data_IF_029662638943
#
_entry.id   IF_029662638943
#
_cell.length_a   1.000
_cell.length_b   1.000
_cell.length_c   1.000
_cell.angle_alpha   90.00
_cell.angle_beta   90.00
_cell.angle_gamma   90.00
#
_symmetry.space_group_name_H-M   'P 1'
#
loop_
_entity.id
_entity.type
_entity.pdbx_description
1 polymer ?
#
# COMPACT_ATOMS: atom_id res chain seq x y z
N UNK A 1 -5.09 9.43 -15.66
CA UNK A 1 -4.32 10.43 -14.47
C UNK A 1 -5.17 9.19 -13.28
N UNK A 2 -4.29 8.10 -12.65
CA UNK A 2 -5.10 6.75 -12.05
C UNK A 2 -4.70 7.31 -10.56
N UNK A 3 -5.32 7.70 -9.74
CA UNK A 3 -5.25 7.50 -8.18
C UNK A 3 -5.30 6.10 -7.97
N UNK A 4 -4.01 5.49 -6.73
CA UNK A 4 -3.69 4.40 -6.60
C UNK A 4 -3.60 5.12 -4.92
N UNK A 5 -3.85 3.85 -3.94
CA UNK A 5 -3.69 3.82 -2.93
C UNK A 5 -2.85 2.67 -2.11
N UNK A 6 -1.60 3.12 -1.55
CA UNK A 6 -0.78 2.27 -0.75
C UNK A 6 -1.13 2.72 0.49
N UNK A 7 -0.49 2.09 1.23
CA UNK A 7 -0.52 1.56 2.79
C UNK A 7 1.03 2.05 3.39
N UNK A 8 1.11 2.94 4.17
CA UNK A 8 1.92 3.32 4.75
C UNK A 8 1.84 2.91 6.67
N UNK A 9 3.15 2.23 6.91
CA UNK A 9 2.95 2.01 8.44
C UNK A 9 3.98 2.09 9.12
N UNK A 10 4.41 3.53 10.37
CA UNK A 10 5.06 4.24 10.25
C UNK A 10 6.41 4.70 9.55
N UNK A 11 7.27 3.82 9.12
CA UNK A 11 8.72 3.94 7.87
C UNK A 11 8.57 3.14 6.92
N UNK A 12 7.70 2.39 6.63
CA UNK A 12 7.54 1.11 5.66
C UNK A 12 6.36 1.67 5.10
N UNK A 13 5.97 0.75 4.47
CA UNK A 13 4.67 0.43 3.18
C UNK A 13 4.68 -0.86 3.30
N UNK A 14 3.26 -1.31 3.30
CA UNK A 14 2.33 -2.42 2.57
C UNK A 14 2.81 -3.35 1.10
N UNK A 15 3.73 -4.27 1.20
CA UNK A 15 4.01 -4.66 -0.29
C UNK A 15 3.82 -6.00 -0.24
N UNK A 16 3.19 -6.87 -1.44
CA UNK A 16 2.67 -8.00 -1.76
C UNK A 16 3.65 -7.91 -2.91
N UNK A 17 4.56 -9.45 -2.40
CA UNK A 17 5.44 -10.49 -3.00
C UNK A 17 4.64 -10.79 -3.84
N UNK A 18 5.35 -11.86 -5.34
CA UNK A 18 4.71 -12.58 -6.14
C UNK A 18 4.40 -13.69 -5.50
N UNK A 19 4.34 -14.00 -4.35
CA UNK A 19 3.35 -15.38 -4.11
C UNK A 19 2.68 -14.81 -3.35
N UNK A 20 1.94 -13.87 -2.93
CA UNK A 20 0.50 -13.49 -2.10
C UNK A 20 1.14 -13.02 -1.07
N UNK A 21 2.35 -13.46 0.03
CA UNK A 21 2.72 -12.94 0.92
C UNK A 21 2.39 -11.34 1.10
N UNK A 22 2.59 -10.78 2.40
CA UNK A 22 2.27 -9.25 2.22
C UNK A 22 3.61 -9.02 3.33
N UNK A 23 4.31 -7.93 3.07
CA UNK A 23 5.47 -7.83 3.83
C UNK A 23 5.50 -6.70 3.80
N UNK A 24 6.44 -5.70 4.32
CA UNK A 24 6.81 -4.30 4.09
C UNK A 24 8.16 -4.17 3.88
N UNK A 25 7.99 -3.22 2.97
CA UNK A 25 9.12 -2.23 1.79
C UNK A 25 9.74 -1.32 3.03
N UNK A 26 10.68 -0.75 2.44
CA UNK A 26 10.98 0.79 3.23
C UNK A 26 10.53 1.85 2.22
N UNK A 27 10.65 1.50 0.82
CA UNK A 27 10.21 2.13 -0.67
C UNK A 27 8.66 2.23 -1.42
N UNK A 28 8.33 3.49 -1.53
CA UNK A 28 6.81 3.27 -1.95
C UNK A 28 6.58 3.04 -3.65
N UNK A 29 8.02 2.50 -4.27
CA UNK A 29 8.47 1.82 -5.24
C UNK A 29 8.16 0.45 -5.16
N UNK A 30 8.09 -0.38 -4.11
CA UNK A 30 8.12 -1.67 -4.23
C UNK A 30 6.81 -1.73 -3.27
N UNK A 31 5.80 -1.06 -2.90
CA UNK A 31 4.75 -0.86 -2.53
C UNK A 31 3.44 -1.53 -3.12
N UNK A 32 2.03 -2.19 -2.46
CA UNK A 32 1.48 -2.23 -3.36
C UNK A 32 0.50 -1.63 -3.43
N UNK A 33 0.43 -0.97 -4.31
CA UNK A 33 -1.10 0.35 -5.33
C UNK A 33 -2.12 -0.42 -4.92
N UNK A 34 -3.18 0.00 -4.53
CA UNK A 34 -5.16 -0.25 -4.56
C UNK A 34 -5.28 0.95 -5.68
N UNK A 35 -6.36 -0.07 -5.95
CA UNK A 35 -7.11 0.45 -7.17
C UNK A 35 -8.41 1.55 -6.04
N UNK A 36 -8.67 0.58 -4.63
CA UNK A 36 -9.75 1.24 -4.01
C UNK A 36 -8.77 1.39 -2.55
N UNK A 37 -9.67 2.67 -1.88
CA UNK A 37 -9.58 2.82 -0.73
C UNK A 37 -9.79 1.71 0.39
N UNK A 38 -10.91 1.03 0.57
CA UNK A 38 -11.40 -0.41 0.74
C UNK A 38 -10.58 -1.18 1.18
N UNK A 39 -9.76 -1.62 -0.04
CA UNK A 39 -8.92 -2.61 -0.87
C UNK A 39 -7.84 -2.47 0.14
N UNK A 40 -6.83 -1.38 0.05
CA UNK A 40 -6.04 -0.57 0.89
C UNK A 40 -6.47 -1.12 2.47
N UNK A 41 -7.11 -0.20 3.08
CA UNK A 41 -7.74 -0.27 4.05
C UNK A 41 -7.75 -1.54 4.65
N UNK A 42 -8.88 -2.79 3.98
CA UNK A 42 -8.40 -4.00 4.48
C UNK A 42 -7.09 -4.64 4.72
N UNK A 43 -6.59 -4.61 3.81
CA UNK A 43 -5.02 -5.30 3.29
C UNK A 43 -4.12 -4.31 4.44
N UNK A 44 -4.08 -3.62 5.01
CA UNK A 44 -3.40 -2.82 6.19
C UNK A 44 -3.95 -3.30 7.62
N UNK A 45 -5.29 -3.24 7.63
CA UNK A 45 -5.79 -3.88 8.66
C UNK A 45 -5.89 -5.41 8.87
N UNK A 46 -5.42 -6.14 8.38
CA UNK A 46 -5.19 -7.71 8.27
C UNK A 46 -3.38 -7.90 8.04
N UNK A 47 -2.79 -7.12 7.59
CA UNK A 47 -1.01 -7.50 7.61
C UNK A 47 -0.55 -6.30 8.19
N UNK A 48 -0.75 -5.42 9.29
CA UNK A 48 -0.17 -4.17 9.61
C UNK A 48 -0.51 -3.60 10.80
N UNK A 49 -0.23 -3.24 11.80
CA UNK A 49 -0.65 -2.64 13.32
C UNK A 49 -1.53 -1.59 13.27
N UNK A 50 -2.17 -1.41 14.35
CA UNK A 50 -3.09 0.01 14.18
C UNK A 50 -2.39 1.12 14.58
N UNK A 51 -2.48 1.79 13.36
CA UNK A 51 -1.32 3.09 13.06
C UNK A 51 -0.65 3.16 11.57
N UNK A 52 -1.23 2.73 10.95
CA UNK A 52 -1.09 2.60 9.33
C UNK A 52 -1.86 4.03 9.03
N UNK A 53 -1.13 4.27 7.84
CA UNK A 53 -1.74 5.68 7.23
C UNK A 53 -2.12 5.29 5.68
N UNK A 54 -3.24 5.34 4.96
CA UNK A 54 -3.61 5.22 3.92
C UNK A 54 -3.11 6.47 2.13
N UNK A 55 -2.31 6.54 1.92
CA UNK A 55 -1.52 7.51 1.25
C UNK A 55 -2.01 7.43 -0.34
N UNK A 56 -2.98 8.54 -0.75
CA UNK A 56 -3.45 8.25 -2.56
C UNK A 56 -2.09 8.85 -2.81
N UNK A 57 -2.10 8.14 -4.28
CA UNK A 57 -0.55 8.43 -4.71
C UNK A 57 -0.88 8.58 -6.46
N UNK A 58 -1.23 9.61 -6.46
CA UNK A 58 -1.43 9.98 -8.46
C UNK A 58 -0.39 9.68 -9.22
N UNK A 59 -0.65 8.30 -10.47
CA UNK A 59 -0.44 7.87 -11.07
C UNK A 59 -0.47 8.62 -12.67
N UNK A 60 0.82 9.13 -13.20
CA UNK A 60 0.29 9.80 -14.19
C UNK A 60 1.32 8.96 -15.23
N UNK A 61 0.84 8.31 -16.16
CA UNK A 61 1.52 7.44 -17.57
C UNK A 61 1.46 8.10 -18.64
N UNK A 62 2.60 8.64 -18.92
CA UNK A 62 2.99 10.01 -19.69
C UNK A 62 3.67 8.86 -21.29
#
# INVERSE_FOLDING_TARGET
MTTVYVVKTGAQFLCTAEDGDMGLAPAVEEATSFLSYEEAEKAASEHTDPGYEIVAVDVTRS
#
